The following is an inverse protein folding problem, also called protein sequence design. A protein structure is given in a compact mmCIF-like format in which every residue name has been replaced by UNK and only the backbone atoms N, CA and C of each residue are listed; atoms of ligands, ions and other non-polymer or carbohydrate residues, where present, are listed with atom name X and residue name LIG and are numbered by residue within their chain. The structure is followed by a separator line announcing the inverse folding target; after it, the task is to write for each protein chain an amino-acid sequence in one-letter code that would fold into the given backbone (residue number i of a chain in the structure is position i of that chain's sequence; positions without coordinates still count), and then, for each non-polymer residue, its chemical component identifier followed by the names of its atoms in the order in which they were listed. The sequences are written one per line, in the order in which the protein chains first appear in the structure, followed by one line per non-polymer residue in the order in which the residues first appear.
data_IF_476248357595
#
_entry.id   IF_476248357595
#
_cell.length_a   1.000
_cell.length_b   1.000
_cell.length_c   1.000
_cell.angle_alpha   90.00
_cell.angle_beta   90.00
_cell.angle_gamma   90.00
#
_symmetry.space_group_name_H-M   'P 1'
#
loop_
_entity.id
_entity.type
_entity.pdbx_description
1 polymer ?
#
# COMPACT_ATOMS: atom_id res chain seq x y z
N UNK A 1 9.74 -2.86 4.86
CA UNK A 1 10.87 -1.57 4.15
C UNK A 1 9.67 -0.85 3.45
N UNK A 2 9.55 0.10 2.99
CA UNK A 2 8.27 0.60 1.65
C UNK A 2 9.01 1.84 1.23
N UNK A 3 9.38 1.54 0.35
CA UNK A 3 9.64 3.25 -0.66
C UNK A 3 11.26 3.95 0.09
N UNK A 4 12.44 2.75 0.54
CA UNK A 4 13.41 3.05 0.92
C UNK A 4 13.44 3.71 2.40
N UNK A 5 12.41 3.72 2.45
CA UNK A 5 11.96 4.41 4.20
C UNK A 5 11.80 3.00 5.07
N UNK A 6 12.60 3.16 6.09
CA UNK A 6 11.81 2.48 7.49
C UNK A 6 10.32 2.30 8.08
N UNK A 7 9.91 3.06 8.02
CA UNK A 7 8.68 3.42 8.09
C UNK A 7 7.61 4.42 7.62
N UNK A 8 6.40 4.45 6.70
CA UNK A 8 5.90 5.69 6.24
C UNK A 8 5.36 5.27 6.72
N UNK A 9 4.75 6.72 7.02
CA UNK A 9 3.57 7.30 8.21
C UNK A 9 2.35 8.24 7.71
N UNK A 10 1.59 9.01 8.25
CA UNK A 10 1.08 9.90 8.34
C UNK A 10 1.70 11.37 9.16
N UNK A 11 1.43 12.25 8.68
CA UNK A 11 1.54 13.13 9.80
C UNK A 11 0.29 13.64 9.68
N UNK A 12 0.39 13.90 11.28
CA UNK A 12 -0.98 14.13 11.81
C UNK A 12 -0.83 15.18 12.72
N UNK A 13 -1.87 16.20 12.74
CA UNK A 13 -2.10 17.30 13.31
C UNK A 13 -3.45 17.57 13.73
N UNK A 14 -3.95 17.92 14.97
CA UNK A 14 -5.26 17.59 15.28
C UNK A 14 -5.98 16.21 14.83
N UNK A 15 -5.38 15.25 14.93
CA UNK A 15 -6.27 14.16 14.57
C UNK A 15 -6.59 14.30 12.75
N UNK A 16 -6.15 15.06 12.20
CA UNK A 16 -6.38 15.15 10.78
C UNK A 16 -4.81 14.81 9.99
N UNK A 17 -4.82 14.39 8.80
CA UNK A 17 -4.03 13.86 8.05
C UNK A 17 -3.09 14.99 7.28
N UNK A 18 -2.45 15.88 7.52
CA UNK A 18 -2.05 16.75 7.03
C UNK A 18 -0.84 16.82 5.60
N UNK A 19 -0.13 15.68 5.75
CA UNK A 19 0.67 14.72 4.48
C UNK A 19 1.27 13.58 5.36
N UNK A 20 2.69 13.74 4.60
CA UNK A 20 2.97 12.24 5.01
C UNK A 20 4.64 12.17 5.08
N UNK A 21 5.04 10.94 6.04
CA UNK A 21 6.46 11.26 6.13
C UNK A 21 7.19 10.28 5.30
N UNK A 22 8.04 10.72 3.98
CA UNK A 22 8.31 9.60 3.32
C UNK A 22 9.40 10.84 2.40
N UNK A 23 10.87 9.93 1.82
CA UNK A 23 11.45 10.39 1.03
C UNK A 23 11.24 10.09 -0.14
N UNK A 24 10.28 9.35 -0.68
CA UNK A 24 10.66 8.62 -2.22
C UNK A 24 9.13 9.83 -2.57
N UNK A 25 9.07 10.53 -3.80
CA UNK A 25 7.97 11.70 -4.14
C UNK A 25 7.57 12.60 -3.11
N UNK A 26 8.31 13.15 -2.40
CA UNK A 26 7.38 13.80 -0.74
C UNK A 26 6.39 14.48 -1.33
N UNK A 27 6.20 15.18 -2.26
CA UNK A 27 5.01 15.86 -2.86
C UNK A 27 4.14 15.43 -3.55
N UNK A 28 3.81 14.09 -3.23
CA UNK A 28 2.66 13.57 -3.47
C UNK A 28 1.63 13.23 -2.54
N UNK A 29 0.20 13.87 -3.36
CA UNK A 29 -1.09 14.17 -2.34
C UNK A 29 -1.35 12.64 -1.60
N UNK A 30 -1.21 11.80 -2.03
CA UNK A 30 -1.31 10.48 -1.40
C UNK A 30 0.55 9.34 -1.12
N UNK A 31 0.76 9.29 0.13
CA UNK A 31 2.41 8.94 0.41
C UNK A 31 2.19 7.99 1.33
N UNK A 32 1.11 7.06 0.97
CA UNK A 32 1.20 6.16 1.57
C UNK A 32 1.17 4.57 0.47
N UNK A 33 0.92 3.08 0.92
CA UNK A 33 1.42 2.17 0.34
C UNK A 33 0.07 1.37 0.60
N UNK A 34 -0.10 0.24 -0.95
CA UNK A 34 -1.39 -0.46 -0.54
C UNK A 34 -1.83 -1.07 0.77
N UNK A 35 -1.24 -1.55 1.66
CA UNK A 35 -0.89 -2.31 3.24
C UNK A 35 -1.29 -1.01 4.20
N UNK A 36 -1.25 0.35 3.90
CA UNK A 36 -1.13 1.25 4.74
C UNK A 36 -2.65 1.88 4.92
N UNK A 37 -3.70 1.68 4.19
CA UNK A 37 -5.02 1.97 3.95
C UNK A 37 -5.61 0.88 3.77
N UNK A 38 -7.68 1.44 4.06
CA UNK A 38 -8.30 0.28 4.14
C UNK A 38 -9.57 1.39 3.42
N UNK A 39 -10.18 1.05 3.14
CA UNK A 39 -11.55 1.52 2.30
C UNK A 39 -13.46 1.39 2.86
N UNK A 40 -14.07 2.51 3.48
CA UNK A 40 -15.25 1.79 3.55
C UNK A 40 -15.77 0.85 2.35
N UNK A 41 -16.31 0.46 2.34
CA UNK A 41 -17.27 -0.40 1.77
C UNK A 41 -18.69 0.48 1.13
N UNK A 42 -19.16 0.78 1.50
CA UNK A 42 -20.37 2.17 1.20
C UNK A 42 -19.19 2.84 0.21
N UNK A 43 -18.43 3.37 0.17
CA UNK A 43 -17.84 4.37 -0.24
C UNK A 43 -17.51 3.89 -1.82
N UNK A 44 -17.09 2.51 -2.01
CA UNK A 44 -16.40 1.46 -3.18
C UNK A 44 -17.84 1.49 -4.07
N UNK A 45 -19.12 1.28 -3.23
CA UNK A 45 -20.50 0.92 -3.84
C UNK A 45 -20.77 1.76 -4.75
N UNK A 46 -20.77 3.13 -3.70
CA UNK A 46 -21.05 4.34 -4.33
C UNK A 46 -20.36 5.32 -5.59
N UNK A 47 -19.34 5.00 -5.97
CA UNK A 47 -17.97 4.82 -7.12
C UNK A 47 -18.24 4.10 -7.78
N UNK A 48 -18.92 3.16 -8.74
CA UNK A 48 -18.94 1.98 -9.47
C UNK A 48 -17.86 2.30 -10.47
N UNK A 49 -17.20 3.46 -10.77
CA UNK A 49 -16.30 2.80 -11.64
C UNK A 49 -14.43 3.38 -10.78
N UNK A 50 -14.90 3.26 -9.58
CA UNK A 50 -12.91 3.43 -8.64
C UNK A 50 -13.00 1.88 -8.87
N UNK A 51 -11.79 1.57 -9.14
CA UNK A 51 -11.11 0.37 -9.03
C UNK A 51 -9.46 0.72 -9.26
N UNK A 52 -8.53 -0.77 -9.71
CA UNK A 52 -7.74 -0.78 -9.90
C UNK A 52 -7.50 -0.97 -11.59
N UNK A 53 -6.65 0.24 -12.29
CA UNK A 53 -6.58 0.31 -14.16
C UNK A 53 -5.45 -0.48 -13.84
N UNK A 54 -5.15 -1.06 -15.19
CA UNK A 54 -3.59 -1.38 -15.72
C UNK A 54 -2.73 0.57 -16.18
N UNK A 55 -3.71 1.11 -16.37
CA UNK A 55 -3.33 2.15 -16.86
C UNK A 55 -3.32 3.26 -15.42
N UNK A 56 -2.79 4.04 -15.29
CA UNK A 56 -2.49 5.17 -13.94
C UNK A 56 -1.71 6.53 -14.12
N UNK A 57 -2.19 7.30 -14.34
CA UNK A 57 -0.83 8.61 -15.11
C UNK A 57 0.28 9.10 -13.66
N UNK A 58 -0.19 8.67 -12.49
CA UNK A 58 0.66 8.60 -11.24
C UNK A 58 1.42 7.34 -11.14
N UNK A 59 2.82 7.69 -10.39
CA UNK A 59 3.91 6.96 -9.86
C UNK A 59 3.70 5.50 -9.76
N UNK A 60 2.74 5.23 -8.79
CA UNK A 60 2.07 4.43 -7.88
C UNK A 60 0.24 4.32 -8.14
N UNK A 61 -0.32 2.85 -7.88
CA UNK A 61 -1.62 2.88 -8.31
C UNK A 61 -3.00 3.39 -7.15
N UNK A 62 -2.51 3.48 -5.67
CA UNK A 62 -2.98 3.75 -4.64
C UNK A 62 -3.27 5.06 -5.27
N UNK A 63 -3.47 6.24 -5.45
CA UNK A 63 -2.87 8.32 -6.37
C UNK A 63 -4.11 7.96 -6.86
N UNK A 64 -4.15 6.44 -7.65
CA UNK A 64 -5.20 6.65 -9.20
C UNK A 64 -7.16 5.78 -8.27
N UNK A 65 -6.75 5.14 -7.58
CA UNK A 65 -8.10 4.80 -6.86
C UNK A 65 -8.16 5.72 -5.84
N UNK A 66 -7.75 6.53 -5.32
CA UNK A 66 -8.24 7.90 -4.15
C UNK A 66 -8.73 8.76 -4.91
N UNK A 67 -8.23 9.14 -6.32
CA UNK A 67 -8.51 10.02 -7.37
C UNK A 67 -9.95 9.61 -7.72
N UNK A 68 -10.47 7.98 -8.54
CA UNK A 68 -11.50 7.67 -8.50
C UNK A 68 -12.43 8.21 -7.28
N UNK A 69 -11.94 7.44 -5.97
CA UNK A 69 -12.83 7.86 -5.11
C UNK A 69 -13.55 9.02 -4.48
N UNK A 70 -13.15 10.00 -5.40
CA UNK A 70 -13.03 11.53 -4.73
C UNK A 70 -12.73 11.97 -3.54
N UNK A 71 -12.07 11.46 -2.73
CA UNK A 71 -11.57 11.44 -1.46
C UNK A 71 -10.62 12.68 -1.12
N UNK A 72 -10.83 13.60 0.00
CA UNK A 72 -9.58 14.04 0.06
C UNK A 72 -8.76 14.18 1.45
N UNK A 73 -7.73 15.06 2.06
CA UNK A 73 -6.73 14.90 3.38
C UNK A 73 -7.58 14.76 4.13
N UNK A 74 -8.98 15.83 4.63
CA UNK A 74 -9.99 15.59 5.53
C UNK A 74 -10.52 14.79 5.40
N UNK A 75 -10.46 13.74 4.99
CA UNK A 75 -11.43 12.53 4.73
C UNK A 75 -10.97 11.38 5.38
N UNK A 76 -9.63 11.53 5.47
CA UNK A 76 -8.67 10.68 5.93
C UNK A 76 -8.99 10.17 7.75
N UNK A 77 -9.63 8.88 7.98
CA UNK A 77 -8.87 8.51 9.47
C UNK A 77 -7.81 8.25 10.06
N UNK A 78 -7.28 8.66 10.54
CA UNK A 78 -5.62 8.24 11.07
C UNK A 78 -5.98 6.91 12.16
N UNK A 79 -5.42 5.87 11.79
CA UNK A 79 -5.45 4.48 12.49
C UNK A 79 -3.94 4.49 13.30
N UNK A 80 -4.03 4.03 14.52
CA UNK A 80 -2.95 3.40 15.26
C UNK A 80 -1.85 4.34 15.93
N UNK A 81 -2.68 5.54 16.08
CA UNK A 81 -2.13 6.82 16.63
C UNK A 81 -2.11 7.29 17.78
N UNK A 82 -2.89 6.39 18.55
CA UNK A 82 -3.17 7.08 19.73
C UNK A 82 -2.15 6.54 20.91
N UNK A 83 -1.48 5.19 20.67
CA UNK A 83 -0.25 4.70 21.39
C UNK A 83 0.97 6.06 20.93
N UNK A 84 1.61 6.04 22.41
CA UNK A 84 2.94 6.06 22.34
C UNK A 84 3.86 5.72 23.13
N UNK A 85 4.98 4.85 22.79
CA UNK A 85 5.90 4.50 20.91
C UNK A 85 4.31 4.48 20.47
N UNK A 86 4.38 5.32 18.97
CA UNK A 86 3.43 4.49 17.82
C UNK A 86 3.62 3.28 17.46
N UNK A 87 3.09 2.04 17.30
CA UNK A 87 2.94 1.34 17.18
C UNK A 87 2.92 1.28 15.25
N UNK A 88 4.08 -0.13 14.93
CA UNK A 88 3.87 -0.74 13.58
C UNK A 88 3.07 -1.61 13.32
N UNK A 89 1.55 -1.67 12.83
CA UNK A 89 0.83 -2.65 12.50
C UNK A 89 0.91 -3.67 11.51
N UNK A 90 1.61 -3.19 10.48
CA UNK A 90 1.66 -3.92 8.79
C UNK A 90 3.24 -3.46 8.62
N UNK A 91 3.71 -5.12 8.12
CA UNK A 91 5.07 -5.04 7.44
C UNK A 91 4.79 -5.08 6.18
N UNK A 92 5.53 -4.59 5.16
CA UNK A 92 5.70 -4.58 3.67
C UNK A 92 6.99 -5.47 3.76
N UNK A 93 7.22 -6.93 3.94
CA UNK A 93 8.18 -8.01 3.82
C UNK A 93 8.50 -8.21 2.16
N UNK A 94 9.34 -7.99 1.60
CA UNK A 94 9.77 -9.08 0.37
C UNK A 94 9.93 -10.36 0.63
N UNK A 95 9.50 -11.51 -0.16
CA UNK A 95 9.78 -12.92 0.17
C UNK A 95 11.38 -12.85 -0.96
N UNK A 96 13.01 -13.29 -0.63
CA UNK A 96 13.96 -13.12 -1.57
C UNK A 96 13.79 -14.48 -2.57
N UNK A 97 13.98 -14.29 -4.16
CA UNK A 97 13.90 -15.03 -4.69
C UNK A 97 14.65 -16.39 -4.84
N UNK A 98 14.66 -17.74 -4.12
CA UNK A 98 15.15 -18.99 -4.06
C UNK A 98 15.43 -19.24 -5.67
N UNK A 99 16.76 -19.75 -5.83
CA UNK A 99 17.04 -20.05 -7.11
C UNK A 99 16.52 -22.31 -6.46
N UNK A 100 15.20 -21.92 -7.08
CA UNK A 100 15.03 -23.80 -6.94
C UNK A 100 15.00 -24.44 -8.48
N UNK A 101 16.25 -25.37 -8.60
CA UNK A 101 16.08 -25.99 -9.11
C UNK A 101 14.99 -26.98 -9.61
N UNK A 102 14.74 -26.39 -10.89
CA UNK A 102 13.19 -27.73 -10.89
C UNK A 102 13.15 -29.09 -11.26
N UNK A 103 13.06 -29.98 -10.42
CA UNK A 103 12.96 -31.73 -10.41
C UNK A 103 11.56 -32.35 -10.52
N UNK A 104 11.55 -33.57 -11.27
CA UNK A 104 10.69 -34.07 -11.16
C UNK A 104 9.98 -34.19 -9.59
N UNK A 105 8.94 -33.67 -9.51
CA UNK A 105 8.01 -33.56 -8.71
C UNK A 105 7.75 -35.00 -8.17
N UNK A 106 7.62 -35.75 -8.07
CA UNK A 106 6.93 -37.31 -8.14
C UNK A 106 5.33 -37.36 -8.26
N UNK A 107 5.13 -36.05 -8.76
CA UNK A 107 3.46 -36.08 -8.72
C UNK A 107 2.81 -35.21 -7.89
N UNK A 108 3.90 -34.70 -6.80
CA UNK A 108 2.89 -33.56 -6.18
C UNK A 108 3.05 -32.41 -6.87
N UNK A 109 1.95 -31.61 -6.18
CA UNK A 109 1.83 -30.42 -6.71
C UNK A 109 2.68 -28.81 -6.19
N UNK A 110 3.85 -28.53 -6.17
CA UNK A 110 4.62 -27.48 -5.75
C UNK A 110 4.58 -26.39 -6.47
N UNK A 111 4.38 -25.52 -5.59
CA UNK A 111 4.48 -23.80 -5.78
C UNK A 111 5.78 -23.03 -6.01
N UNK A 112 6.31 -23.71 -7.23
CA UNK A 112 7.61 -22.73 -7.36
C UNK A 112 7.19 -21.32 -8.16
N UNK A 113 7.84 -20.41 -6.93
CA UNK A 113 7.66 -18.73 -7.27
C UNK A 113 8.42 -18.62 -8.67
N UNK A 114 7.74 -17.65 -9.53
CA UNK A 114 8.51 -17.55 -10.95
C UNK A 114 9.60 -16.57 -10.41
N UNK A 115 10.62 -16.49 -11.51
CA UNK A 115 11.81 -15.60 -11.07
C UNK A 115 11.63 -14.01 -10.86
N UNK A 116 10.10 -13.92 -11.03
CA UNK A 116 9.54 -12.46 -10.86
C UNK A 116 8.26 -12.53 -10.34
N UNK A 117 8.65 -12.82 -8.93
CA UNK A 117 6.99 -12.26 -8.06
C UNK A 117 7.49 -11.40 -7.26
N UNK A 118 7.02 -9.99 -7.19
CA UNK A 118 6.69 -9.07 -7.07
C UNK A 118 5.96 -8.58 -6.37
N UNK A 119 5.37 -8.89 -4.54
CA UNK A 119 4.02 -8.79 -3.83
C UNK A 119 4.74 -7.32 -3.52
N UNK A 120 3.78 -6.31 -4.41
CA UNK A 120 3.87 -4.40 -3.82
C UNK A 120 2.83 -4.74 -2.77
#
# INVERSE_FOLDING_TARGET
LVAFNVVEAPKIRNKKVIGWQTIYAPRRKWGFDMAGFAVNLELLLRHPQAGWRRRCREHSPEPCLMNLLNVSLNDLTPFGVDSWPREILVWHTKTSNIHIRSRNTYGYNAEVPPKRFVIV
#
